data_IF_772423128012
#
_entry.id   IF_772423128012
#
_cell.length_a   1.000
_cell.length_b   1.000
_cell.length_c   1.000
_cell.angle_alpha   90.00
_cell.angle_beta   90.00
_cell.angle_gamma   90.00
#
_symmetry.space_group_name_H-M   'P 1'
#
loop_
_entity.id
_entity.type
_entity.pdbx_description
1 polymer ?
#
# COMPACT_ATOMS: atom_id res chain seq x y z
N UNK A 1 18.31 -12.69 0.45
CA UNK A 1 17.99 -13.78 -0.11
C UNK A 1 17.06 -14.79 1.30
N UNK A 2 17.88 -15.13 1.98
CA UNK A 2 17.58 -16.00 3.33
C UNK A 2 16.22 -15.37 4.09
N UNK A 3 16.54 -14.04 4.22
CA UNK A 3 15.47 -13.54 4.99
C UNK A 3 14.68 -13.69 4.72
N UNK A 4 14.14 -13.59 3.28
CA UNK A 4 13.29 -13.68 2.35
C UNK A 4 12.72 -15.39 2.11
N UNK A 5 13.37 -16.00 2.36
CA UNK A 5 13.07 -17.61 2.72
C UNK A 5 12.41 -17.66 3.84
N UNK A 6 13.12 -17.75 5.20
CA UNK A 6 12.72 -17.65 6.33
C UNK A 6 11.38 -16.75 6.49
N UNK A 7 11.16 -15.77 6.10
CA UNK A 7 9.51 -15.25 5.78
C UNK A 7 8.33 -15.75 4.99
N UNK A 8 8.80 -16.15 4.17
CA UNK A 8 7.65 -16.51 2.93
C UNK A 8 6.91 -17.85 3.67
N UNK A 9 6.04 -17.89 3.40
CA UNK A 9 5.16 -19.10 3.71
C UNK A 9 5.22 -20.56 2.54
N UNK A 10 5.17 -20.19 1.41
CA UNK A 10 5.96 -20.72 0.01
C UNK A 10 6.63 -20.11 -0.50
N UNK A 11 7.62 -20.53 -1.32
CA UNK A 11 8.87 -19.98 -2.28
C UNK A 11 8.48 -20.73 -3.59
N UNK A 12 8.39 -19.79 -4.61
CA UNK A 12 8.53 -19.99 -5.87
C UNK A 12 9.80 -19.59 -6.51
N UNK A 13 10.26 -21.16 -6.87
CA UNK A 13 11.70 -21.26 -7.23
C UNK A 13 11.49 -21.12 -9.11
N UNK A 14 11.87 -20.36 -9.98
CA UNK A 14 11.37 -20.18 -11.25
C UNK A 14 13.33 -20.15 -12.23
N UNK A 15 12.84 -21.00 -12.31
CA UNK A 15 14.44 -20.97 -13.53
C UNK A 15 13.89 -21.56 -15.15
N UNK A 16 14.83 -21.12 -15.91
CA UNK A 16 14.69 -21.13 -17.69
C UNK A 16 14.41 -22.56 -18.24
N UNK A 17 14.02 -22.84 -18.78
CA UNK A 17 14.39 -23.99 -19.83
C UNK A 17 15.32 -24.11 -20.60
N UNK A 18 15.45 -22.96 -21.54
CA UNK A 18 16.78 -23.12 -22.53
C UNK A 18 17.89 -23.16 -21.77
N UNK A 19 18.54 -22.45 -20.60
CA UNK A 19 19.48 -22.13 -19.99
C UNK A 19 20.02 -23.55 -19.60
N UNK A 20 19.15 -24.40 -19.37
CA UNK A 20 19.61 -25.81 -18.58
C UNK A 20 19.75 -25.56 -16.70
N UNK A 21 20.06 -25.95 -16.54
CA UNK A 21 20.53 -25.68 -14.53
C UNK A 21 21.86 -25.31 -14.96
N UNK A 22 21.95 -24.64 -14.44
CA UNK A 22 22.92 -23.45 -13.74
C UNK A 22 23.48 -23.66 -12.73
N UNK A 23 24.87 -23.52 -12.49
CA UNK A 23 25.47 -23.70 -10.89
C UNK A 23 24.85 -23.17 -9.82
N UNK A 24 24.39 -21.50 -9.82
CA UNK A 24 23.10 -20.42 -8.78
C UNK A 24 22.08 -21.46 -8.61
N UNK A 25 21.44 -22.24 -10.03
CA UNK A 25 20.20 -23.12 -9.55
C UNK A 25 20.65 -23.82 -8.28
N UNK A 26 21.59 -24.72 -8.58
CA UNK A 26 21.95 -25.58 -7.52
C UNK A 26 22.05 -25.23 -6.16
N UNK A 27 22.90 -23.78 -6.15
CA UNK A 27 23.23 -23.61 -4.60
C UNK A 27 21.98 -22.77 -4.38
N UNK A 28 20.91 -22.22 -4.99
CA UNK A 28 19.69 -22.11 -4.70
C UNK A 28 18.69 -22.95 -4.40
N UNK A 29 18.98 -24.25 -5.04
CA UNK A 29 18.18 -25.13 -4.46
C UNK A 29 18.53 -26.06 -3.32
N UNK A 30 19.78 -25.85 -3.08
CA UNK A 30 20.66 -26.24 -1.90
C UNK A 30 19.81 -25.75 -0.69
N UNK A 31 20.17 -24.35 -0.71
CA UNK A 31 19.53 -22.94 0.06
C UNK A 31 17.68 -23.60 0.61
N UNK A 32 17.22 -23.94 -0.68
CA UNK A 32 15.61 -23.84 -0.25
C UNK A 32 15.48 -25.38 0.26
N UNK A 33 16.03 -26.26 0.18
CA UNK A 33 16.25 -27.89 0.37
C UNK A 33 16.13 -27.46 2.10
N UNK A 34 17.55 -27.01 3.02
CA UNK A 34 17.96 -26.52 4.15
C UNK A 34 16.95 -25.82 5.06
N UNK A 35 15.98 -25.12 3.87
CA UNK A 35 15.18 -24.07 4.82
C UNK A 35 13.70 -24.73 5.33
N UNK A 36 13.67 -25.82 4.91
CA UNK A 36 12.11 -26.75 5.17
C UNK A 36 10.84 -25.88 4.61
N UNK A 37 11.29 -24.80 3.95
CA UNK A 37 9.94 -24.67 3.65
C UNK A 37 9.18 -24.95 2.64
N UNK A 38 7.86 -25.09 2.10
CA UNK A 38 7.25 -25.44 1.02
C UNK A 38 8.12 -24.82 -0.20
N UNK A 39 8.68 -25.44 -1.49
CA UNK A 39 8.98 -24.64 -2.99
C UNK A 39 7.95 -25.26 -3.68
N UNK A 40 7.48 -24.53 -4.78
CA UNK A 40 6.85 -24.61 -5.69
C UNK A 40 8.16 -24.38 -7.00
N UNK A 41 8.54 -25.02 -7.73
CA UNK A 41 9.35 -25.09 -9.14
C UNK A 41 8.93 -24.99 -10.35
N UNK A 42 8.67 -24.33 -10.62
CA UNK A 42 8.62 -23.39 -11.99
C UNK A 42 9.49 -23.34 -13.12
N UNK A 43 9.55 -24.32 -14.71
CA UNK A 43 10.37 -23.78 -15.43
C UNK A 43 9.46 -22.92 -16.20
N UNK A 44 10.29 -21.81 -16.85
CA UNK A 44 9.40 -21.05 -17.57
C UNK A 44 10.65 -21.16 -19.10
N UNK A 45 9.77 -20.46 -20.12
CA UNK A 45 9.97 -20.38 -21.35
C UNK A 45 9.94 -21.55 -22.17
N UNK A 46 8.54 -22.73 -21.80
CA UNK A 46 8.05 -23.40 -22.42
C UNK A 46 6.71 -23.41 -23.46
N UNK A 47 7.24 -22.69 -24.60
CA UNK A 47 6.11 -22.32 -25.86
C UNK A 47 5.50 -24.10 -26.26
N UNK A 48 6.45 -24.28 -25.97
CA UNK A 48 5.67 -25.57 -27.07
C UNK A 48 6.07 -26.88 -26.51
N UNK A 49 5.24 -27.79 -26.97
CA UNK A 49 5.80 -29.30 -26.57
C UNK A 49 6.78 -29.86 -26.39
N UNK A 50 7.68 -29.42 -27.88
CA UNK A 50 9.16 -29.87 -27.94
C UNK A 50 9.67 -29.88 -26.64
N UNK A 51 9.61 -28.43 -25.72
CA UNK A 51 10.50 -27.91 -25.29
C UNK A 51 10.13 -28.69 -23.48
N UNK A 52 8.82 -29.66 -23.19
CA UNK A 52 8.20 -29.85 -22.44
C UNK A 52 9.62 -31.02 -21.75
N UNK A 53 10.13 -31.53 -22.73
CA UNK A 53 10.99 -32.28 -22.11
C UNK A 53 12.41 -31.84 -21.49
N UNK A 54 12.82 -30.61 -21.90
CA UNK A 54 13.65 -29.72 -21.29
C UNK A 54 13.36 -29.64 -19.63
N UNK A 55 12.13 -29.66 -19.19
CA UNK A 55 12.00 -29.54 -17.91
C UNK A 55 12.02 -30.30 -17.17
N UNK A 56 12.22 -31.79 -17.11
CA UNK A 56 12.85 -33.22 -16.83
C UNK A 56 13.62 -32.62 -16.06
N UNK A 57 14.94 -32.63 -16.87
CA UNK A 57 16.12 -32.33 -16.09
C UNK A 57 16.26 -31.63 -14.82
N UNK A 58 15.33 -30.57 -14.54
CA UNK A 58 14.89 -29.53 -12.89
C UNK A 58 14.66 -30.33 -12.26
N UNK A 59 13.98 -32.11 -12.37
CA UNK A 59 13.26 -32.91 -11.38
C UNK A 59 14.75 -33.11 -10.16
N UNK A 60 15.88 -33.19 -10.93
CA UNK A 60 17.27 -33.33 -10.52
C UNK A 60 17.92 -32.47 -9.31
N UNK A 61 16.78 -30.96 -9.10
CA UNK A 61 17.47 -30.18 -7.86
C UNK A 61 16.28 -30.80 -6.62
N UNK A 62 15.65 -31.58 -7.00
CA UNK A 62 15.24 -32.35 -6.11
C UNK A 62 14.16 -31.63 -4.90
N UNK A 63 13.44 -30.24 -5.58
CA UNK A 63 12.54 -29.73 -4.82
C UNK A 63 11.12 -30.06 -5.33
N UNK A 64 10.92 -31.65 -5.54
CA UNK A 64 9.39 -31.94 -5.94
C UNK A 64 9.14 -31.94 -7.08
N UNK A 65 7.72 -31.99 -7.14
CA UNK A 65 7.23 -31.29 -8.52
C UNK A 65 7.40 -29.99 -9.71
N UNK A 66 7.90 -29.95 -10.82
CA UNK A 66 8.10 -29.38 -11.67
C UNK A 66 7.07 -28.70 -12.76
N UNK A 67 6.34 -27.43 -12.34
CA UNK A 67 5.70 -26.84 -13.23
C UNK A 67 6.13 -25.82 -14.70
N UNK A 68 5.69 -26.49 -15.18
CA UNK A 68 6.21 -26.38 -16.88
C UNK A 68 5.15 -24.57 -16.95
N UNK A 69 5.90 -24.03 -17.83
CA UNK A 69 5.19 -22.81 -17.73
C UNK A 69 5.52 -21.76 -19.36
N UNK A 70 4.47 -21.40 -19.34
CA UNK A 70 5.09 -20.09 -20.44
C UNK A 70 4.18 -18.77 -20.00
N UNK A 71 5.51 -17.99 -19.23
CA UNK A 71 4.86 -16.97 -18.69
C UNK A 71 4.33 -15.89 -19.75
N UNK A 72 4.78 -15.71 -21.36
CA UNK A 72 4.77 -14.95 -22.24
C UNK A 72 3.36 -14.95 -22.86
N UNK A 73 2.51 -16.48 -22.53
CA UNK A 73 0.67 -17.11 -23.53
C UNK A 73 0.43 -17.25 -22.53
N UNK A 74 0.62 -17.35 -20.83
CA UNK A 74 -0.08 -17.60 -19.66
C UNK A 74 -0.02 -19.39 -19.77
N UNK A 75 0.19 -20.27 -20.25
CA UNK A 75 0.37 -21.76 -20.38
C UNK A 75 1.34 -22.09 -19.52
N UNK A 76 0.45 -23.41 -18.46
CA UNK A 76 0.70 -24.00 -17.10
C UNK A 76 0.52 -23.21 -16.25
N UNK A 77 0.35 -21.45 -16.39
CA UNK A 77 0.14 -21.11 -15.35
C UNK A 77 -1.13 -21.45 -14.25
N UNK A 78 -2.08 -21.92 -14.58
CA UNK A 78 -2.86 -22.43 -13.81
C UNK A 78 -2.62 -23.27 -13.08
N UNK A 79 -2.18 -24.61 -13.25
CA UNK A 79 -1.19 -25.39 -12.80
C UNK A 79 -0.61 -25.09 -11.92
N UNK A 80 0.50 -23.93 -11.69
CA UNK A 80 1.42 -23.63 -10.72
C UNK A 80 0.75 -22.92 -9.78
N UNK A 81 -0.72 -21.63 -10.38
CA UNK A 81 -0.67 -20.96 -9.00
C UNK A 81 -1.97 -22.25 -8.41
N UNK A 82 -2.77 -22.94 -8.31
CA UNK A 82 -2.98 -24.09 -7.92
C UNK A 82 -2.13 -24.78 -6.75
N UNK A 83 -1.39 -24.92 -7.12
CA UNK A 83 -0.09 -25.72 -6.47
C UNK A 83 0.41 -24.83 -5.08
N UNK A 84 0.59 -23.44 -5.74
CA UNK A 84 1.25 -22.63 -4.60
C UNK A 84 -0.21 -22.25 -3.51
N UNK A 85 -1.73 -22.49 -4.12
CA UNK A 85 -2.70 -22.19 -3.46
C UNK A 85 -2.68 -23.16 -2.74
N UNK A 86 -2.21 -24.28 -3.35
CA UNK A 86 -2.34 -26.19 -2.09
C UNK A 86 -1.31 -26.04 -0.63
N UNK A 87 -0.38 -25.13 -1.33
CA UNK A 87 0.96 -25.06 -0.25
C UNK A 87 0.62 -23.84 0.62
N UNK A 88 0.14 -22.96 1.02
CA UNK A 88 -0.25 -21.76 1.45
C UNK A 88 -1.00 -22.34 3.08
N UNK A 89 -1.04 -21.74 4.24
CA UNK A 89 -1.68 -22.45 4.71
C UNK A 89 -3.16 -22.18 4.96
N UNK A 90 -3.67 -23.04 5.65
CA UNK A 90 -5.31 -23.40 5.24
C UNK A 90 -5.61 -21.89 5.73
N UNK A 91 -5.48 -21.48 7.00
CA UNK A 91 -5.57 -19.74 7.86
C UNK A 91 -4.83 -19.31 7.51
N UNK A 92 -4.97 -18.22 7.27
CA UNK A 92 -3.79 -17.01 6.83
C UNK A 92 -3.09 -16.76 8.33
N UNK A 93 -2.01 -16.97 9.02
CA UNK A 93 -1.76 -16.48 10.40
C UNK A 93 -1.09 -15.26 10.71
N UNK A 94 -1.49 -14.13 9.58
CA UNK A 94 -1.47 -12.79 9.30
C UNK A 94 -2.72 -12.36 9.39
N UNK A 95 -3.97 -13.28 9.52
CA UNK A 95 -5.35 -13.11 9.19
C UNK A 95 -5.44 -11.60 10.43
N UNK A 96 -6.32 -10.62 9.69
CA UNK A 96 -6.36 -9.62 10.73
C UNK A 96 -7.86 -10.16 11.67
N UNK A 97 -7.36 -9.65 12.99
CA UNK A 97 -8.11 -10.43 14.16
C UNK A 97 -9.69 -9.39 14.02
N UNK A 98 -9.26 -7.83 13.40
CA UNK A 98 -10.17 -6.45 13.45
C UNK A 98 -10.31 -6.27 12.04
N UNK A 99 -10.76 -7.00 11.30
CA UNK A 99 -10.54 -6.76 9.74
C UNK A 99 -11.82 -5.83 9.40
N UNK A 100 -13.24 -5.28 10.35
CA UNK A 100 -13.63 -4.25 10.26
C UNK A 100 -13.42 -3.22 10.86
N UNK A 101 -12.53 -2.77 11.49
CA UNK A 101 -11.91 -1.99 12.10
C UNK A 101 -10.81 -1.04 11.06
N UNK A 102 -10.78 0.35 11.50
CA UNK A 102 -9.66 1.13 10.47
C UNK A 102 -8.42 0.51 11.06
N UNK A 103 -7.43 0.55 10.09
CA UNK A 103 -6.16 -0.02 10.02
C UNK A 103 -5.24 1.58 9.91
N UNK A 104 -4.29 2.25 11.06
CA UNK A 104 -3.90 3.15 10.60
C UNK A 104 -1.96 3.22 11.23
N UNK A 105 -1.37 3.70 10.57
CA UNK A 105 0.03 3.55 10.45
C UNK A 105 0.56 5.34 10.95
N UNK A 106 1.68 4.86 11.60
CA UNK A 106 2.69 6.11 11.93
C UNK A 106 4.11 5.86 11.23
N UNK A 107 3.87 6.82 10.07
CA UNK A 107 4.89 6.93 9.17
C UNK A 107 6.24 7.93 9.58
N UNK A 108 7.08 8.25 8.69
CA UNK A 108 8.08 9.00 8.26
C UNK A 108 9.51 8.92 8.85
N UNK A 109 10.48 10.10 8.35
CA UNK A 109 11.86 9.55 8.86
C UNK A 109 12.30 9.53 10.43
N UNK A 110 13.19 8.85 10.82
CA UNK A 110 14.09 9.09 12.05
C UNK A 110 13.91 10.45 13.05
N UNK A 111 13.36 10.29 14.20
CA UNK A 111 13.72 11.27 14.84
C UNK A 111 12.48 12.36 15.13
N UNK A 112 11.67 12.40 14.17
CA UNK A 112 10.47 13.05 13.78
C UNK A 112 9.42 13.27 14.68
N UNK A 113 9.04 12.19 15.61
CA UNK A 113 8.95 12.17 16.67
C UNK A 113 7.64 11.04 17.03
N UNK A 114 7.53 10.00 16.15
CA UNK A 114 7.15 9.53 15.81
C UNK A 114 6.32 8.41 17.21
N UNK A 115 7.44 7.92 17.85
CA UNK A 115 7.28 7.10 19.02
C UNK A 115 6.75 8.06 19.92
N UNK A 116 7.18 9.35 20.16
CA UNK A 116 6.43 10.13 21.06
C UNK A 116 4.92 10.27 21.08
N UNK A 117 4.05 10.33 19.37
CA UNK A 117 3.14 10.50 19.28
C UNK A 117 2.42 8.99 19.51
N UNK A 118 2.93 8.78 19.00
CA UNK A 118 2.45 6.93 19.31
C UNK A 118 2.62 6.47 21.29
N UNK A 119 3.13 7.13 22.04
CA UNK A 119 2.98 7.16 23.13
C UNK A 119 1.96 7.72 24.03
N UNK A 120 2.04 9.15 23.26
CA UNK A 120 0.81 9.95 24.01
C UNK A 120 -0.29 9.83 23.44
N UNK A 121 -0.57 9.06 22.18
CA UNK A 121 -1.59 8.22 21.89
C UNK A 121 -2.33 7.27 22.88
N UNK A 122 -1.19 6.27 22.86
CA UNK A 122 -1.44 4.69 24.02
C UNK A 122 -1.49 5.40 25.40
N UNK A 123 -0.85 6.10 26.16
CA UNK A 123 -0.90 6.96 27.18
C UNK A 123 0.52 5.99 28.04
N UNK A 124 0.71 6.50 29.21
CA UNK A 124 1.58 5.83 29.93
C UNK A 124 1.01 4.59 31.04
N UNK A 125 -0.14 4.60 31.36
CA UNK A 125 -0.68 2.93 31.43
C UNK A 125 -1.09 1.96 30.74
N UNK A 126 -0.21 0.99 31.17
CA UNK A 126 -0.01 -0.35 29.97
C UNK A 126 -0.73 -1.35 30.53
N UNK A 127 -2.48 -0.97 30.93
CA UNK A 127 -3.39 -2.14 31.18
C UNK A 127 -4.46 -2.32 29.92
N UNK A 128 -4.18 -1.67 28.59
CA UNK A 128 -5.10 -1.87 28.38
C UNK A 128 -4.68 -2.28 26.40
N UNK A 129 -3.75 -3.17 26.64
CA UNK A 129 -3.03 -3.19 25.18
C UNK A 129 -3.07 -4.53 25.46
N UNK A 130 -4.21 -5.43 25.04
CA UNK A 130 -3.71 -6.98 25.06
C UNK A 130 -2.74 -7.14 24.13
N UNK A 131 -1.28 -7.50 24.58
CA UNK A 131 -0.72 -8.22 23.11
C UNK A 131 -1.00 -9.78 22.77
N UNK A 132 -1.96 -10.06 22.20
CA UNK A 132 -2.27 -10.92 21.33
C UNK A 132 -1.13 -12.16 21.33
N UNK A 133 -1.17 -12.93 22.28
CA UNK A 133 -0.34 -13.94 22.15
C UNK A 133 -0.84 -15.11 21.09
N UNK A 134 0.06 -14.89 20.12
CA UNK A 134 -0.32 -15.46 19.10
C UNK A 134 0.31 -15.96 17.77
N UNK A 135 0.80 -14.51 17.37
CA UNK A 135 1.48 -14.30 16.26
C UNK A 135 3.14 -14.36 16.36
N UNK A 136 3.49 -15.46 16.10
CA UNK A 136 5.07 -14.97 15.69
C UNK A 136 5.64 -13.67 14.76
N UNK A 137 6.37 -13.06 15.61
CA UNK A 137 7.41 -12.14 15.65
C UNK A 137 7.71 -10.85 14.86
N UNK A 138 6.74 -10.43 13.59
CA UNK A 138 6.94 -9.34 13.31
C UNK A 138 6.08 -8.38 12.50
N UNK A 139 4.22 -8.34 13.02
CA UNK A 139 3.37 -7.20 13.22
C UNK A 139 2.33 -7.29 14.20
N UNK A 140 2.87 -6.65 15.23
CA UNK A 140 1.86 -6.45 16.12
C UNK A 140 0.62 -4.64 16.14
N UNK A 141 -0.38 -5.14 15.75
CA UNK A 141 -1.13 -4.06 15.43
C UNK A 141 -1.71 -4.25 17.21
N UNK A 142 -2.26 -2.94 17.57
CA UNK A 142 -2.66 -2.74 18.85
C UNK A 142 -4.00 -1.89 18.58
N UNK A 143 -5.03 -2.60 19.40
CA UNK A 143 -6.09 -1.93 19.39
C UNK A 143 -6.30 -0.51 20.07
N UNK A 144 -6.67 0.24 19.26
CA UNK A 144 -7.01 1.73 19.78
C UNK A 144 -8.30 1.92 20.32
N UNK A 145 -8.66 2.02 22.04
CA UNK A 145 -10.37 2.63 22.05
C UNK A 145 -10.47 3.59 23.02
N UNK A 146 -10.31 4.61 23.08
CA UNK A 146 -9.92 5.49 23.37
C UNK A 146 -10.66 6.92 22.96
N UNK A 147 -11.15 8.17 23.61
CA UNK A 147 -11.74 9.00 23.19
C UNK A 147 -12.75 9.20 21.91
N UNK A 148 -13.66 8.17 21.81
CA UNK A 148 -14.68 8.07 21.00
C UNK A 148 -14.17 7.53 19.16
N UNK A 149 -12.48 7.35 19.37
CA UNK A 149 -12.06 6.45 18.49
C UNK A 149 -11.54 5.14 18.45
N UNK A 150 -11.90 4.22 17.49
CA UNK A 150 -11.63 2.59 17.91
C UNK A 150 -10.94 2.24 16.38
N UNK A 151 -9.83 1.95 16.49
CA UNK A 151 -9.09 1.88 15.16
C UNK A 151 -7.77 0.76 15.60
N UNK A 152 -7.13 -0.18 14.25
CA UNK A 152 -5.76 -0.60 14.47
C UNK A 152 -4.91 -0.15 14.57
N UNK A 153 -3.77 -0.04 15.81
CA UNK A 153 -2.69 1.26 15.46
C UNK A 153 -1.10 0.05 15.10
N UNK A 154 -1.28 -0.12 13.40
CA UNK A 154 0.12 -1.14 13.58
C UNK A 154 1.45 -0.45 13.28
N UNK A 155 2.43 -1.62 13.85
CA UNK A 155 4.24 -1.13 13.82
C UNK A 155 3.76 -0.94 15.28
N UNK A 156 3.62 -0.42 16.18
CA UNK A 156 3.54 -0.47 17.65
C UNK A 156 5.30 -1.02 18.08
N UNK A 157 5.25 -2.21 18.11
CA UNK A 157 6.00 -3.25 18.30
C UNK A 157 8.05 -2.32 17.87
N UNK A 158 7.76 -2.41 16.70
CA UNK A 158 9.26 -1.08 16.22
C UNK A 158 9.41 0.03 16.90
N UNK A 159 8.26 0.40 17.70
CA UNK A 159 9.00 2.11 18.21
C UNK A 159 9.45 1.75 20.05
N UNK A 160 8.97 0.43 20.27
CA UNK A 160 9.20 0.08 21.80
C UNK A 160 10.71 -0.62 21.65
N UNK A 161 11.48 -1.26 21.04
CA UNK A 161 12.67 -1.86 21.08
C UNK A 161 13.73 -0.74 20.74
N UNK A 162 13.78 0.66 21.03
CA UNK A 162 15.34 1.18 20.74
C UNK A 162 16.27 0.80 21.90
N UNK A 163 16.17 -0.56 22.27
CA UNK A 163 17.18 -0.86 22.87
C UNK A 163 18.09 -1.92 21.92
N UNK A 164 19.66 -1.47 21.63
CA UNK A 164 20.91 -2.28 21.37
C UNK A 164 20.69 -2.98 20.05
N UNK A 165 20.53 -2.44 19.31
CA UNK A 165 21.95 -3.04 18.08
C UNK A 165 21.85 -1.67 16.74
N UNK A 166 23.41 -1.59 16.62
CA UNK A 166 23.85 -0.64 15.53
C UNK A 166 24.29 -1.41 14.62
N UNK A 167 23.84 -0.49 13.24
CA UNK A 167 25.02 -1.33 11.98
C UNK A 167 23.92 -1.89 10.73
N UNK A 168 22.70 -2.83 11.37
CA UNK A 168 21.81 -3.63 10.07
C UNK A 168 20.35 -2.11 9.88
N UNK A 169 20.04 -0.93 11.07
CA UNK A 169 19.05 -0.42 11.59
C UNK A 169 18.51 -0.21 10.55
N UNK A 170 19.02 0.23 9.35
CA UNK A 170 18.26 1.29 8.27
C UNK A 170 17.28 0.73 7.39
N UNK A 171 18.04 -0.67 7.19
CA UNK A 171 17.33 -1.41 6.25
C UNK A 171 16.44 -2.40 7.08
N UNK A 172 16.03 -2.58 7.78
CA UNK A 172 15.07 -3.07 8.69
C UNK A 172 13.92 -2.04 9.15
N UNK A 173 14.17 -0.75 9.55
CA UNK A 173 13.50 -0.05 9.09
C UNK A 173 12.69 0.29 8.31
N UNK A 174 13.26 0.52 6.97
CA UNK A 174 12.58 0.30 5.90
C UNK A 174 11.85 -0.81 5.30
N UNK A 175 11.95 -1.78 5.63
CA UNK A 175 11.37 -2.83 5.43
C UNK A 175 10.33 -2.80 6.28
N UNK A 176 10.36 -2.67 7.42
CA UNK A 176 8.79 -2.65 8.69
C UNK A 176 8.29 -1.09 8.39
N UNK A 177 8.26 -0.25 7.57
CA UNK A 177 7.73 1.21 7.18
C UNK A 177 7.33 0.72 6.29
N UNK A 178 7.36 -0.16 5.07
CA UNK A 178 7.12 -0.92 3.75
C UNK A 178 5.76 -1.85 4.47
N UNK A 179 5.97 -2.51 5.39
CA UNK A 179 4.81 -3.56 5.52
C UNK A 179 3.77 -2.88 6.54
N UNK A 180 4.27 -2.04 7.60
CA UNK A 180 3.19 -0.97 8.09
C UNK A 180 2.14 -0.34 7.18
N UNK A 181 2.39 0.45 5.96
CA UNK A 181 2.17 0.65 5.00
C UNK A 181 0.99 -0.31 4.08
N UNK A 182 1.72 -1.23 3.90
CA UNK A 182 0.70 -2.65 3.16
C UNK A 182 -0.04 -3.05 3.69
N UNK A 183 -0.26 -3.49 5.23
CA UNK A 183 -1.28 -3.76 5.90
C UNK A 183 -2.08 -3.00 6.90
N UNK A 184 -1.93 -1.36 6.10
CA UNK A 184 -2.70 0.01 6.91
C UNK A 184 -3.69 0.59 5.66
N UNK A 185 -4.84 1.48 6.43
CA UNK A 185 -5.81 1.87 5.42
C UNK A 185 -5.51 3.17 5.31
N UNK A 186 -4.76 3.75 6.24
CA UNK A 186 -4.65 5.35 6.51
C UNK A 186 -3.08 5.46 7.19
N UNK A 187 -2.07 6.75 6.32
CA UNK A 187 -1.50 6.30 7.08
C UNK A 187 -0.59 8.02 7.40
N UNK A 188 -0.47 7.66 8.53
CA UNK A 188 0.14 9.38 9.13
C UNK A 188 1.15 9.73 9.03
N UNK A 189 2.23 10.43 7.92
CA UNK A 189 3.08 10.86 7.37
C UNK A 189 3.57 11.72 8.80
N UNK A 190 4.41 11.20 9.45
CA UNK A 190 4.94 12.77 10.14
C UNK A 190 6.20 13.65 9.69
N UNK A 191 6.17 14.65 9.64
CA UNK A 191 6.82 15.44 9.29
C UNK A 191 7.56 16.67 10.21
N UNK A 192 9.39 16.40 10.03
CA UNK A 192 10.06 17.90 10.83
C UNK A 192 9.31 19.16 10.27
N UNK A 193 8.87 19.90 11.36
CA UNK A 193 8.57 21.26 10.83
C UNK A 193 10.01 22.36 10.63
N UNK A 194 11.03 21.62 11.16
CA UNK A 194 12.24 22.55 11.25
C UNK A 194 12.75 22.07 9.99
N UNK A 195 13.08 20.87 9.43
CA UNK A 195 13.32 20.57 7.86
C UNK A 195 12.55 20.33 6.84
N UNK A 196 10.94 20.81 6.98
CA UNK A 196 9.78 20.43 6.41
C UNK A 196 10.14 18.88 5.17
N UNK A 197 9.63 18.92 4.33
CA UNK A 197 9.24 17.98 3.28
C UNK A 197 10.95 17.82 2.02
N UNK A 198 11.86 16.71 2.91
CA UNK A 198 12.87 16.26 2.41
C UNK A 198 12.83 14.99 1.22
N UNK A 199 13.83 14.75 0.94
CA UNK A 199 14.02 13.57 -0.04
C UNK A 199 13.63 12.06 0.70
N UNK A 200 13.48 11.38 1.79
CA UNK A 200 13.58 10.51 2.56
C UNK A 200 11.98 10.65 3.23
N UNK A 201 11.50 11.88 3.27
CA UNK A 201 9.91 12.20 2.80
C UNK A 201 8.95 11.54 2.05
N UNK A 202 9.60 11.85 1.10
CA UNK A 202 9.55 12.09 -0.36
C UNK A 202 9.23 10.44 -0.56
N UNK A 203 10.21 9.68 -0.26
CA UNK A 203 10.25 8.30 -0.59
C UNK A 203 9.18 7.72 0.07
N UNK A 204 9.27 7.74 1.25
CA UNK A 204 7.91 7.45 2.35
C UNK A 204 6.77 7.46 1.33
N UNK A 205 6.57 8.60 1.00
CA UNK A 205 4.96 9.10 0.33
C UNK A 205 4.82 8.31 -0.88
N UNK A 206 5.90 8.41 -1.59
CA UNK A 206 5.73 7.43 -2.90
C UNK A 206 5.67 6.13 -3.08
N UNK A 207 6.03 5.52 -1.53
CA UNK A 207 5.65 4.56 -0.93
C UNK A 207 4.20 4.23 -0.67
N UNK A 208 3.22 5.13 0.24
CA UNK A 208 1.72 5.34 0.41
C UNK A 208 1.38 4.90 -0.70
N UNK A 209 1.88 6.24 -1.76
CA UNK A 209 1.01 6.28 -3.32
C UNK A 209 1.34 4.94 -3.94
N UNK A 210 1.75 4.37 -4.23
CA UNK A 210 2.13 2.88 -4.88
C UNK A 210 0.98 2.15 -4.07
N UNK A 211 1.39 1.97 -2.92
CA UNK A 211 0.45 1.19 -1.90
C UNK A 211 -1.00 1.36 -1.90
N UNK A 212 -1.60 2.61 -2.99
CA UNK A 212 -3.04 3.57 -3.29
C UNK A 212 -3.33 3.18 -1.63
N UNK A 213 -2.50 3.88 -0.19
CA UNK A 213 -3.27 4.17 0.67
C UNK A 213 -4.03 5.46 0.84
N UNK A 214 -4.32 5.75 1.70
CA UNK A 214 -4.90 7.09 2.60
C UNK A 214 -3.55 8.00 2.99
N UNK A 215 -3.64 8.62 3.09
CA UNK A 215 -2.65 9.70 3.87
C UNK A 215 -3.37 10.93 4.47
N UNK A 216 -2.59 10.99 5.76
CA UNK A 216 -2.59 12.24 6.36
C UNK A 216 -1.16 12.76 6.75
N UNK A 217 -0.99 13.85 6.68
CA UNK A 217 0.18 14.57 6.80
C UNK A 217 0.47 15.65 8.14
N UNK A 218 1.38 15.42 8.78
CA UNK A 218 1.24 15.90 10.45
C UNK A 218 2.86 16.52 10.62
N UNK A 219 2.75 17.49 10.55
CA UNK A 219 3.94 18.50 11.20
C UNK A 219 4.07 18.59 12.16
N UNK A 220 5.32 18.30 12.46
CA UNK A 220 5.69 17.93 14.56
C UNK A 220 6.64 18.76 14.45
N UNK A 221 6.74 18.77 16.11
CA UNK A 221 7.50 20.17 16.44
C UNK A 221 7.40 21.46 16.23
N UNK A 222 6.19 22.00 15.84
CA UNK A 222 5.61 22.99 15.48
C UNK A 222 5.77 24.18 16.55
N UNK A 223 6.44 24.02 17.87
CA UNK A 223 6.27 24.39 18.81
C UNK A 223 7.84 25.59 19.01
N UNK A 224 9.08 24.72 17.74
CA UNK A 224 10.21 24.82 17.31
C UNK A 224 10.42 26.27 16.81
N UNK A 225 8.89 26.73 15.72
CA UNK A 225 9.16 27.58 14.95
C UNK A 225 8.87 28.81 15.14
N UNK A 226 9.39 29.96 14.44
CA UNK A 226 9.29 31.03 15.35
C UNK A 226 7.91 31.41 14.06
N UNK A 227 6.71 31.94 14.26
CA UNK A 227 5.59 31.98 13.64
C UNK A 227 4.98 33.28 13.93
N UNK A 228 4.44 33.58 12.79
CA UNK A 228 3.40 34.96 12.06
C UNK A 228 2.54 34.59 12.00
N UNK A 229 1.24 34.92 11.52
CA UNK A 229 -0.07 34.60 11.01
C UNK A 229 -0.37 34.04 9.43
N UNK A 230 1.06 34.13 8.84
CA UNK A 230 1.25 33.76 7.85
C UNK A 230 2.04 32.30 7.69
N UNK A 231 2.41 32.19 8.41
CA UNK A 231 3.53 30.79 8.82
C UNK A 231 2.98 29.63 8.14
N UNK A 232 1.46 29.60 9.04
CA UNK A 232 1.17 28.05 9.22
C UNK A 232 0.27 28.05 7.36
N UNK A 233 0.00 28.94 6.84
CA UNK A 233 -0.05 28.96 5.31
C UNK A 233 0.94 28.85 4.16
N UNK A 234 2.10 29.76 4.48
CA UNK A 234 2.82 28.99 3.70
C UNK A 234 3.56 27.75 4.16
N UNK A 235 4.04 27.34 4.77
CA UNK A 235 4.28 25.80 4.65
C UNK A 235 3.03 24.63 4.72
N UNK A 236 2.00 25.18 4.63
CA UNK A 236 0.87 24.31 3.86
C UNK A 236 1.20 24.16 2.18
N UNK A 237 1.18 25.55 1.87
CA UNK A 237 1.42 25.65 0.49
C UNK A 237 2.51 24.66 -0.09
N UNK A 238 3.64 25.09 0.53
CA UNK A 238 4.95 24.50 0.05
C UNK A 238 4.65 22.78 -0.02
N UNK A 239 4.14 22.44 1.30
CA UNK A 239 3.94 20.99 1.29
C UNK A 239 3.15 20.42 0.30
N UNK A 240 1.92 21.40 -0.22
CA UNK A 240 0.87 20.92 -1.34
C UNK A 240 1.81 20.97 -2.19
N UNK A 241 2.35 21.74 -2.91
CA UNK A 241 3.74 21.62 -3.86
C UNK A 241 4.78 20.56 -4.37
N UNK A 242 4.79 20.28 -2.93
CA UNK A 242 5.99 18.97 -3.10
C UNK A 242 5.23 17.71 -3.26
N UNK A 243 4.04 17.87 -2.81
CA UNK A 243 3.59 16.20 -2.19
C UNK A 243 2.42 16.29 -4.00
N UNK A 244 2.56 17.56 -4.92
CA UNK A 244 1.80 17.26 -6.26
C UNK A 244 1.77 16.21 -7.25
N UNK A 245 1.62 15.37 -7.58
CA UNK A 245 0.17 15.37 -7.68
C UNK A 245 -0.81 15.36 -6.75
N UNK A 246 -0.51 14.37 -5.97
CA UNK A 246 -1.87 13.88 -4.89
C UNK A 246 -1.19 14.77 -3.46
N UNK A 247 -1.99 16.17 -3.81
CA UNK A 247 -1.53 17.08 -2.34
C UNK A 247 -3.36 17.51 -2.33
N UNK A 248 -4.06 16.80 -2.19
CA UNK A 248 -5.63 17.21 -1.89
C UNK A 248 -5.52 16.34 -0.17
N UNK A 249 -4.39 16.84 1.00
CA UNK A 249 -4.44 16.22 1.92
C UNK A 249 -5.07 16.92 3.16
N UNK A 250 -5.39 16.63 4.11
CA UNK A 250 -4.84 16.80 5.46
C UNK A 250 -3.90 17.21 5.98
N UNK A 251 -3.32 18.45 6.29
CA UNK A 251 -2.04 18.82 7.10
C UNK A 251 -2.52 19.39 8.44
N UNK A 252 -1.82 18.70 9.57
CA UNK A 252 -2.15 18.81 11.28
C UNK A 252 -0.72 19.46 11.42
N UNK A 253 -0.41 20.53 12.04
CA UNK A 253 0.33 21.28 12.37
C UNK A 253 0.56 20.42 14.63
N UNK A 254 1.44 19.89 14.84
CA UNK A 254 1.60 19.57 15.91
C UNK A 254 2.62 19.83 16.84
N UNK A 255 2.49 20.24 18.04
CA UNK A 255 3.42 19.75 19.16
C UNK A 255 3.01 18.53 20.00
N UNK A 256 3.73 17.42 19.53
CA UNK A 256 3.53 16.20 20.60
C UNK A 256 4.01 16.17 21.96
N UNK A 257 5.49 17.38 22.51
CA UNK A 257 6.08 17.43 23.77
C UNK A 257 4.99 17.98 24.27
N UNK A 258 4.26 19.19 23.74
CA UNK A 258 3.55 20.17 24.61
C UNK A 258 2.27 19.34 24.79
N UNK A 259 1.78 18.18 23.79
CA UNK A 259 -0.04 17.84 23.47
C UNK A 259 -0.83 18.54 22.85
N UNK A 260 -0.45 19.27 21.82
CA UNK A 260 -0.97 20.38 21.38
C UNK A 260 -1.45 19.32 19.59
N UNK A 261 -2.66 19.69 19.49
CA UNK A 261 -3.55 18.79 18.03
C UNK A 261 -2.99 17.49 18.24
N UNK A 262 -2.84 17.11 19.19
CA UNK A 262 -2.34 15.44 18.82
C UNK A 262 -4.25 14.80 18.73
N UNK A 263 -5.35 15.15 18.80
CA UNK A 263 -6.41 14.81 19.11
C UNK A 263 -7.05 14.76 17.49
N UNK A 264 -6.90 16.39 17.03
CA UNK A 264 -7.18 16.39 15.38
C UNK A 264 -6.52 15.45 14.36
N UNK A 265 -5.62 15.06 14.58
CA UNK A 265 -4.54 14.08 13.60
C UNK A 265 -5.34 12.85 14.28
N UNK A 266 -6.40 11.91 15.21
CA UNK A 266 -6.96 11.12 15.26
C UNK A 266 -8.41 11.28 14.60
N UNK A 267 -8.79 12.81 14.47
CA UNK A 267 -9.86 13.37 13.97
C UNK A 267 -10.32 13.19 12.23
N UNK A 268 -8.85 13.59 11.94
CA UNK A 268 -7.89 13.63 10.29
C UNK A 268 -8.54 12.25 10.07
N UNK A 269 -7.17 11.60 10.61
CA UNK A 269 -7.58 10.04 10.15
C UNK A 269 -8.74 9.40 10.15
N UNK A 270 -9.62 9.43 10.81
CA UNK A 270 -10.50 8.47 11.05
C UNK A 270 -11.56 9.32 9.79
N UNK A 271 -11.75 10.53 9.33
CA UNK A 271 -12.50 10.94 8.27
C UNK A 271 -12.20 11.21 7.27
N UNK A 272 -10.64 10.64 7.11
CA UNK A 272 -9.64 10.07 6.00
C UNK A 272 -10.14 8.64 5.38
N UNK A 273 -10.12 7.84 6.68
CA UNK A 273 -10.75 6.46 6.62
C UNK A 273 -12.35 6.35 6.33
N UNK A 274 -12.93 7.51 6.47
CA UNK A 274 -14.47 7.55 6.17
C UNK A 274 -14.79 7.79 4.57
N UNK A 275 -13.53 8.39 4.10
CA UNK A 275 -13.55 9.31 2.66
C UNK A 275 -13.00 7.83 1.79
N UNK A 276 -12.08 7.03 2.33
CA UNK A 276 -11.18 5.98 1.72
C UNK A 276 -12.03 4.55 1.62
N UNK A 277 -13.12 4.21 2.56
CA UNK A 277 -14.11 3.08 2.86
C UNK A 277 -15.43 3.45 1.70
N UNK A 278 -15.44 4.78 2.00
CA UNK A 278 -16.87 5.44 0.97
C UNK A 278 -17.37 4.40 0.20
N UNK A 279 -18.65 3.89 0.00
CA UNK A 279 -19.30 3.78 -1.51
C UNK A 279 -20.20 4.22 -2.00
N UNK A 280 -20.28 4.75 -3.05
CA UNK A 280 -21.24 5.43 -3.64
C UNK A 280 -22.31 4.44 -4.42
N UNK A 281 -23.82 4.94 -4.22
CA UNK A 281 -24.33 4.23 -5.17
C UNK A 281 -24.04 4.40 -6.42
N UNK A 282 -23.70 3.59 -7.42
CA UNK A 282 -23.91 3.48 -9.05
C UNK A 282 -24.77 5.05 -9.31
N UNK A 283 -26.22 5.06 -9.47
CA UNK A 283 -27.21 5.83 -9.66
C UNK A 283 -26.04 7.11 -9.25
N UNK A 284 -26.28 7.47 -7.98
CA UNK A 284 -25.86 8.98 -7.59
C UNK A 284 -24.49 9.22 -8.30
N UNK A 285 -23.57 8.44 -8.85
CA UNK A 285 -22.00 8.27 -9.38
C UNK A 285 -22.90 8.88 -10.69
N UNK A 286 -23.61 8.46 -11.69
CA UNK A 286 -24.57 8.69 -12.25
C UNK A 286 -24.81 9.72 -13.04
N UNK A 287 -25.27 10.48 -11.68
CA UNK A 287 -26.26 11.18 -11.96
C UNK A 287 -25.77 12.32 -11.82
N UNK A 288 -24.27 12.67 -10.73
CA UNK A 288 -23.40 13.30 -10.22
C UNK A 288 -22.10 13.85 -11.60
N UNK A 289 -21.74 12.55 -12.30
CA UNK A 289 -21.01 12.49 -12.90
C UNK A 289 -21.05 12.52 -14.69
N UNK A 290 -22.45 12.00 -15.56
CA UNK A 290 -22.74 12.20 -16.54
C UNK A 290 -22.82 13.30 -17.07
N UNK A 291 -23.62 14.35 -16.53
CA UNK A 291 -23.67 15.63 -16.80
C UNK A 291 -22.23 16.46 -17.24
N UNK A 292 -21.25 16.23 -16.16
CA UNK A 292 -20.10 16.96 -16.32
C UNK A 292 -19.26 16.41 -17.62
N UNK A 293 -19.73 15.46 -17.72
CA UNK A 293 -18.94 14.25 -19.17
C UNK A 293 -19.54 14.78 -20.32
N UNK A 294 -20.63 15.21 -19.79
CA UNK A 294 -21.74 15.78 -21.48
C UNK A 294 -21.61 17.09 -21.82
N UNK A 295 -20.95 18.17 -20.72
CA UNK A 295 -20.53 19.19 -21.22
C UNK A 295 -19.04 19.40 -21.17
N UNK A 296 -18.23 18.55 -20.83
CA UNK A 296 -17.05 18.12 -21.04
C UNK A 296 -16.65 16.78 -21.92
N UNK A 297 -16.97 16.78 -22.74
CA UNK A 297 -16.79 15.35 -23.74
C UNK A 297 -15.58 14.41 -24.08
N UNK A 298 -14.93 13.71 -23.87
CA UNK A 298 -13.74 12.77 -24.39
C UNK A 298 -13.01 13.75 -25.58
N UNK A 299 -11.73 14.08 -25.86
CA UNK A 299 -11.84 14.62 -27.12
C UNK A 299 -11.56 13.55 -28.60
N UNK A 300 -12.43 14.04 -29.19
CA UNK A 300 -12.06 13.46 -30.68
C UNK A 300 -10.74 12.52 -30.84
N UNK A 301 -10.98 11.35 -31.53
CA UNK A 301 -9.87 10.75 -32.03
C UNK A 301 -9.71 10.36 -33.42
N UNK A 302 -8.83 11.09 -34.44
CA UNK A 302 -9.21 10.44 -35.83
C UNK A 302 -10.72 10.98 -36.25
N UNK A 303 -11.20 11.23 -36.34
CA UNK A 303 -12.65 11.92 -36.51
C UNK A 303 -13.79 11.08 -35.55
N UNK A 304 -13.15 10.09 -34.50
CA UNK A 304 -14.73 9.34 -34.06
C UNK A 304 -14.56 9.91 -32.94
N UNK A 305 -15.63 9.77 -32.25
CA UNK A 305 -16.32 10.55 -31.08
C UNK A 305 -15.75 9.12 -29.70
N UNK A 306 -16.05 9.57 -28.76
CA UNK A 306 -15.63 8.91 -27.42
C UNK A 306 -16.32 9.29 -26.71
N UNK A 307 -17.66 8.20 -26.52
CA UNK A 307 -19.19 8.45 -25.33
C UNK A 307 -18.66 7.74 -24.37
N UNK A 308 -18.23 8.21 -23.22
CA UNK A 308 -18.42 7.62 -21.79
C UNK A 308 -19.98 7.49 -21.44
N UNK A 309 -20.62 6.07 -21.28
CA UNK A 309 -21.91 5.69 -21.06
C UNK A 309 -22.66 5.80 -19.99
N UNK A 310 -21.70 4.82 -18.65
CA UNK A 310 -21.77 4.67 -17.38
C UNK A 310 -20.66 4.48 -16.78
N UNK A 311 -20.60 4.95 -15.76
CA UNK A 311 -19.53 4.84 -14.06
C UNK A 311 -19.93 3.80 -13.20
N UNK A 312 -19.01 3.14 -12.19
CA UNK A 312 -19.24 2.20 -11.69
C UNK A 312 -18.22 2.52 -10.35
N UNK A 313 -18.24 2.34 -9.53
CA UNK A 313 -17.28 2.10 -8.41
C UNK A 313 -16.74 0.72 -8.33
N UNK A 314 -15.67 -0.16 -8.31
CA UNK A 314 -15.18 -1.14 -7.59
C UNK A 314 -15.19 -1.33 -7.09
N UNK A 315 -15.32 -2.61 -5.86
CA UNK A 315 -15.10 -3.08 -5.06
C UNK A 315 -13.58 -3.45 -4.92
N UNK A 316 -12.90 -2.46 -4.35
CA UNK A 316 -11.75 -2.49 -4.17
C UNK A 316 -11.39 -1.59 -2.58
N UNK A 317 -10.07 -1.77 -2.03
CA UNK A 317 -10.45 -1.13 -0.64
C UNK A 317 -10.03 0.59 -0.98
N UNK A 318 -9.27 1.29 -2.10
CA UNK A 318 -8.90 2.10 -2.43
C UNK A 318 -10.14 2.66 -3.42
N UNK A 319 -10.40 3.39 -3.50
CA UNK A 319 -11.72 4.12 -4.17
C UNK A 319 -11.40 4.74 -5.40
N UNK A 320 -11.80 3.32 -6.27
CA UNK A 320 -11.39 3.13 -7.68
C UNK A 320 -12.88 3.19 -8.69
N UNK A 321 -12.90 3.67 -9.57
CA UNK A 321 -13.89 4.14 -10.12
C UNK A 321 -13.67 3.46 -12.08
N UNK A 322 -14.86 2.76 -12.49
CA UNK A 322 -14.39 2.39 -14.07
C UNK A 322 -15.35 3.29 -14.64
N UNK A 323 -15.06 3.80 -15.72
CA UNK A 323 -16.08 4.53 -17.00
C UNK A 323 -16.05 3.67 -17.92
N UNK A 324 -17.24 3.37 -18.63
CA UNK A 324 -17.63 2.46 -19.82
C UNK A 324 -17.66 3.49 -21.16
N UNK A 325 -16.41 3.09 -21.97
CA UNK A 325 -16.90 3.80 -23.02
C UNK A 325 -16.27 2.80 -24.42
N UNK A 326 -16.63 3.56 -25.45
CA UNK A 326 -17.00 2.57 -26.47
C UNK A 326 -15.19 2.73 -27.36
N UNK A 327 -14.10 3.83 -26.89
CA UNK A 327 -12.91 3.99 -27.04
C UNK A 327 -11.65 3.95 -26.22
N UNK A 328 -11.66 3.16 -24.97
CA UNK A 328 -10.99 3.55 -23.81
C UNK A 328 -9.44 3.72 -24.06
N UNK A 329 -8.87 2.85 -24.98
CA UNK A 329 -7.31 3.27 -25.57
C UNK A 329 -7.13 4.64 -25.94
N UNK A 330 -8.28 5.47 -26.40
CA UNK A 330 -7.66 6.64 -27.32
C UNK A 330 -8.23 7.96 -25.96
N UNK A 331 -8.74 7.66 -24.58
CA UNK A 331 -8.80 8.81 -23.79
C UNK A 331 -7.16 8.76 -23.00
N UNK A 332 -6.70 10.09 -23.28
CA UNK A 332 -5.74 10.71 -22.88
C UNK A 332 -5.14 10.92 -21.64
N UNK A 333 -4.31 10.93 -20.73
CA UNK A 333 -3.91 11.24 -19.19
C UNK A 333 -4.55 12.46 -18.57
N UNK A 334 -4.58 13.63 -19.79
CA UNK A 334 -4.93 14.76 -19.13
C UNK A 334 -6.49 14.67 -18.72
N UNK A 335 -7.27 14.19 -19.66
CA UNK A 335 -8.86 13.41 -19.64
C UNK A 335 -8.94 12.84 -18.50
N UNK A 336 -8.22 11.64 -17.96
CA UNK A 336 -8.56 11.06 -16.70
C UNK A 336 -8.27 12.07 -15.39
N UNK A 337 -7.11 12.39 -15.24
CA UNK A 337 -7.02 13.78 -14.74
C UNK A 337 -8.47 15.40 -14.52
N UNK A 338 -8.77 15.27 -15.51
CA UNK A 338 -10.17 15.58 -15.28
C UNK A 338 -11.30 14.93 -14.87
N UNK A 339 -11.58 13.61 -15.04
CA UNK A 339 -12.59 12.68 -14.20
C UNK A 339 -12.36 12.66 -12.94
N UNK A 340 -10.94 12.27 -12.50
CA UNK A 340 -10.68 12.30 -10.95
C UNK A 340 -10.85 13.61 -10.25
N UNK A 341 -10.38 14.74 -11.17
CA UNK A 341 -11.15 16.11 -10.49
C UNK A 341 -12.14 16.40 -10.27
N UNK A 342 -13.14 16.05 -11.44
CA UNK A 342 -14.57 16.42 -11.05
C UNK A 342 -14.97 15.37 -10.02
N UNK A 343 -14.52 13.98 -10.03
CA UNK A 343 -14.99 12.97 -8.95
C UNK A 343 -14.72 13.67 -7.64
N UNK A 344 -13.48 14.54 -7.48
CA UNK A 344 -12.90 15.08 -5.89
C UNK A 344 -13.64 16.48 -5.76
N UNK A 345 -14.59 17.19 -6.91
CA UNK A 345 -15.55 17.61 -6.39
C UNK A 345 -16.78 17.41 -6.24
N UNK A 346 -17.54 16.75 -6.99
CA UNK A 346 -18.31 15.74 -6.07
C UNK A 346 -18.88 15.44 -5.05
N UNK A 347 -17.86 14.62 -4.80
CA UNK A 347 -17.24 13.71 -3.42
C UNK A 347 -16.58 14.15 -2.48
N UNK A 348 -16.30 14.21 -1.52
CA UNK A 348 -14.96 14.49 -0.37
C UNK A 348 -14.29 13.04 -0.75
N UNK A 349 -12.83 13.61 -1.43
CA UNK A 349 -11.81 12.16 -1.18
C UNK A 349 -10.36 12.62 -0.61
N UNK A 350 -10.84 13.79 0.13
CA UNK A 350 -9.98 14.26 0.92
C UNK A 350 -8.83 13.49 1.80
N UNK A 351 -7.98 13.66 1.40
CA UNK A 351 -6.52 12.07 2.00
C UNK A 351 -6.47 11.06 0.98
N UNK A 352 -7.43 10.71 0.11
CA UNK A 352 -7.46 9.20 -0.55
C UNK A 352 -6.78 9.31 -2.21
N UNK A 353 -6.10 8.33 -2.63
CA UNK A 353 -6.03 8.43 -3.93
C UNK A 353 -7.39 7.87 -4.95
N UNK A 354 -7.45 8.60 -5.51
CA UNK A 354 -8.62 8.33 -6.44
C UNK A 354 -8.05 7.42 -7.73
N UNK A 355 -9.02 6.31 -7.94
CA UNK A 355 -8.07 5.44 -9.34
C UNK A 355 -9.56 5.88 -10.71
N UNK A 356 -9.03 6.01 -11.24
CA UNK A 356 -9.90 6.13 -12.78
C UNK A 356 -9.10 5.03 -13.70
N UNK A 357 -10.16 3.78 -14.08
CA UNK A 357 -9.96 3.10 -14.95
C UNK A 357 -11.15 3.05 -16.02
N UNK A 358 -10.50 2.97 -17.47
CA UNK A 358 -11.06 3.42 -18.93
C UNK A 358 -11.57 1.86 -19.16
N UNK A 359 -12.80 1.42 -19.56
CA UNK A 359 -13.40 -0.02 -19.77
C UNK A 359 -14.34 -0.09 -20.85
N UNK A 360 -13.83 -0.97 -21.71
CA UNK A 360 -14.79 -1.13 -23.00
C UNK A 360 -16.20 -1.64 -22.75
N UNK A 361 -17.07 -0.99 -23.48
CA UNK A 361 -18.62 -1.61 -23.29
C UNK A 361 -18.42 -2.91 -24.24
#
# INVERSE_FOLDING_TARGET
MVLAIEEAHVVLFMVEAGTGITDYDEEIAELLRRSGKPVVLAVNKIDSGEKMYDAFQFYSLGLGEVYSISAANGGGTGDLLDAIVKELPAEDPDADEHPELPHFTIVGKPNVGKSSLTNALLGKERNIVTPIAGTTRDSIATLYNKFGHEFMLVDTAGMRKKAKVHEDLEFYSVMRSIRAIEHSDVCILMVDAQTGIESQDMAIFNLIQRNKKACVVVVNKWDTIEKDSNTMKEYTIAIKERLAPFNDLPIIFTSVINKQRIMDVLDAAAHVYENYSRKIPTSKLNEEMLPEIENYPPPAWKGKYIKIKYITQLPTRSPSFAFFCNLPQYIREPYRRFLENKLRTKFDFLGCPVHVFLRQK
#
